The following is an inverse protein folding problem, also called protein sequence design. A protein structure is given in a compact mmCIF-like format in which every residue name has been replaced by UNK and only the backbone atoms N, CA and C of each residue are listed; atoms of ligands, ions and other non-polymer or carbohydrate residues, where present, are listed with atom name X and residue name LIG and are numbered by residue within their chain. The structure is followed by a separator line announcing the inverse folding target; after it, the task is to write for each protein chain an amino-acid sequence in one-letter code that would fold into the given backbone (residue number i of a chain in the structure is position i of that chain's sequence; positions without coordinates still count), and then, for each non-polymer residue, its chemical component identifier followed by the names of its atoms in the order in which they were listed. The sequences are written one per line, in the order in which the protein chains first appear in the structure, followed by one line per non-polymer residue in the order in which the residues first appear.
data_IF_936468052487
#
_entry.id   IF_936468052487
#
_cell.length_a   1.000
_cell.length_b   1.000
_cell.length_c   1.000
_cell.angle_alpha   90.00
_cell.angle_beta   90.00
_cell.angle_gamma   90.00
#
_symmetry.space_group_name_H-M   'P 1'
#
loop_
_entity.id
_entity.type
_entity.pdbx_description
1 polymer ?
#
# COMPACT_ATOMS: atom_id res chain seq x y z
N UNK A 1 -21.86 32.87 -61.20
CA UNK A 1 -21.84 32.25 -60.18
C UNK A 1 -20.93 31.03 -59.56
N UNK A 2 -20.45 31.50 -58.28
CA UNK A 2 -19.40 29.65 -58.11
C UNK A 2 -20.11 29.47 -56.13
N UNK A 3 -20.52 28.65 -56.34
CA UNK A 3 -21.39 27.70 -55.21
C UNK A 3 -20.16 27.17 -54.21
N UNK A 4 -19.57 27.41 -53.04
CA UNK A 4 -18.46 27.23 -51.93
C UNK A 4 -18.99 26.28 -51.43
N UNK A 5 -18.63 24.78 -51.82
CA UNK A 5 -19.02 23.24 -51.02
C UNK A 5 -18.55 23.66 -49.91
N UNK A 6 -19.24 23.59 -48.34
CA UNK A 6 -18.89 23.20 -47.09
C UNK A 6 -18.58 22.05 -47.12
N UNK A 7 -17.21 21.61 -46.10
CA UNK A 7 -17.08 20.68 -45.99
C UNK A 7 -17.59 20.11 -44.57
N UNK A 8 -17.77 18.66 -44.64
CA UNK A 8 -18.40 18.30 -42.98
C UNK A 8 -17.32 18.14 -42.03
N UNK A 9 -17.77 18.49 -41.02
CA UNK A 9 -17.02 18.62 -39.50
C UNK A 9 -16.94 17.01 -39.24
N UNK A 10 -16.00 16.48 -38.84
CA UNK A 10 -15.62 14.89 -38.07
C UNK A 10 -16.11 15.44 -36.59
N UNK A 11 -17.18 14.22 -36.40
CA UNK A 11 -17.61 14.00 -35.45
C UNK A 11 -16.47 13.54 -34.26
N UNK A 12 -15.83 14.26 -33.32
CA UNK A 12 -15.10 13.76 -32.28
C UNK A 12 -15.90 13.25 -31.48
N UNK A 13 -15.84 11.78 -31.31
CA UNK A 13 -16.18 11.01 -30.12
C UNK A 13 -15.82 11.37 -28.32
N UNK A 14 -17.13 12.08 -27.70
CA UNK A 14 -15.97 12.56 -26.40
C UNK A 14 -15.75 11.14 -25.70
N UNK A 15 -14.56 11.53 -24.88
CA UNK A 15 -14.05 10.44 -24.04
C UNK A 15 -14.84 10.17 -22.82
N UNK A 16 -15.17 8.91 -22.33
CA UNK A 16 -16.21 9.26 -21.16
C UNK A 16 -15.08 9.02 -20.14
N UNK A 17 -15.48 10.39 -18.99
CA UNK A 17 -14.29 10.36 -17.92
C UNK A 17 -14.62 8.98 -17.18
N UNK A 18 -13.47 8.73 -16.74
CA UNK A 18 -13.03 6.85 -16.00
C UNK A 18 -12.56 7.70 -14.24
N UNK A 19 -13.50 8.77 -14.10
CA UNK A 19 -13.30 9.51 -12.31
C UNK A 19 -14.08 8.52 -11.47
N UNK A 20 -15.17 8.22 -11.87
CA UNK A 20 -15.82 7.26 -11.21
C UNK A 20 -16.06 5.46 -10.96
N UNK A 21 -15.12 4.74 -12.03
CA UNK A 21 -14.87 3.56 -11.90
C UNK A 21 -14.81 2.66 -10.76
N UNK A 22 -16.05 2.33 -10.27
CA UNK A 22 -15.37 1.31 -8.86
C UNK A 22 -15.20 -0.20 -9.59
N UNK A 23 -14.48 -0.43 -9.52
CA UNK A 23 -14.37 -1.93 -9.59
C UNK A 23 -14.26 -3.08 -8.60
N UNK A 24 -15.62 -3.71 -8.31
CA UNK A 24 -15.88 -4.91 -7.59
C UNK A 24 -14.65 -5.53 -7.66
N UNK A 25 -13.37 -6.53 -7.00
CA UNK A 25 -13.06 -7.24 -7.19
C UNK A 25 -13.23 -9.12 -6.28
N UNK A 26 -12.93 -9.80 -6.55
CA UNK A 26 -13.68 -10.81 -6.92
C UNK A 26 -13.08 -12.25 -5.75
N UNK A 27 -11.39 -11.52 -5.43
CA UNK A 27 -10.23 -12.16 -5.04
C UNK A 27 -10.76 -12.33 -3.58
N UNK A 28 -10.26 -13.12 -3.12
CA UNK A 28 -10.29 -13.23 -1.69
C UNK A 28 -8.51 -13.37 -1.14
N UNK A 29 -8.23 -12.02 -0.51
CA UNK A 29 -6.92 -12.14 -0.23
C UNK A 29 -6.32 -12.37 0.77
N UNK A 30 -5.50 -13.41 0.59
CA UNK A 30 -5.13 -14.06 1.41
C UNK A 30 -3.54 -13.10 1.44
N UNK A 31 -3.22 -13.28 3.04
CA UNK A 31 -1.96 -12.81 3.14
C UNK A 31 -0.89 -13.83 3.59
N UNK A 32 0.26 -13.52 3.66
CA UNK A 32 1.39 -14.49 4.01
C UNK A 32 1.67 -14.12 5.20
N UNK A 33 2.41 -14.71 6.30
CA UNK A 33 3.16 -14.05 6.90
C UNK A 33 4.65 -13.44 7.03
N UNK A 34 4.89 -12.14 7.51
CA UNK A 34 6.23 -12.15 7.07
C UNK A 34 6.91 -11.24 7.81
N UNK A 35 6.57 -11.20 9.06
CA UNK A 35 7.42 -10.81 10.93
C UNK A 35 7.52 -12.14 11.63
N UNK A 36 8.46 -12.76 11.84
CA UNK A 36 8.85 -14.01 12.99
C UNK A 36 7.44 -13.58 13.97
N UNK A 37 7.53 -12.57 14.86
CA UNK A 37 6.17 -12.37 15.36
C UNK A 37 4.79 -13.12 15.08
N UNK A 38 4.62 -12.91 13.94
CA UNK A 38 2.89 -13.16 13.14
C UNK A 38 3.65 -14.79 13.19
N UNK A 39 4.64 -15.57 12.24
CA UNK A 39 4.84 -16.71 12.58
C UNK A 39 4.68 -17.65 13.93
N UNK A 40 4.91 -16.76 14.81
CA UNK A 40 4.63 -17.27 16.31
C UNK A 40 3.23 -16.67 16.79
N UNK A 41 2.06 -16.26 15.91
CA UNK A 41 0.48 -16.12 15.99
C UNK A 41 0.62 -14.59 16.75
N UNK A 42 1.48 -13.75 16.77
CA UNK A 42 1.11 -12.53 16.81
C UNK A 42 0.40 -11.97 15.42
N UNK A 43 -0.92 -11.58 16.20
CA UNK A 43 -1.79 -10.91 15.27
C UNK A 43 -1.21 -9.24 14.83
N UNK A 44 -0.43 -8.98 15.18
CA UNK A 44 0.24 -7.59 15.27
C UNK A 44 -0.61 -6.67 16.33
N UNK A 45 -0.93 -6.76 16.93
CA UNK A 45 -1.82 -5.82 18.14
C UNK A 45 -0.73 -5.37 19.14
N UNK A 46 0.15 -6.40 19.50
CA UNK A 46 0.99 -6.29 20.88
C UNK A 46 1.28 -4.79 20.71
N UNK A 47 2.29 -4.26 19.72
CA UNK A 47 2.65 -2.70 20.03
C UNK A 47 1.89 -1.38 19.85
N UNK A 48 0.31 -1.06 19.03
CA UNK A 48 -0.47 -0.35 19.41
C UNK A 48 -1.80 -0.91 19.93
N UNK A 49 -1.94 -2.08 20.12
CA UNK A 49 -3.32 -2.50 20.64
C UNK A 49 -4.26 -2.46 19.71
N UNK A 50 -4.06 -2.30 18.22
CA UNK A 50 -5.05 -2.17 17.13
C UNK A 50 -4.22 -2.20 16.19
N UNK A 51 -4.70 -2.72 15.29
CA UNK A 51 -4.83 -2.74 13.49
C UNK A 51 -5.40 -1.47 12.57
N UNK A 52 -6.34 -0.89 13.39
CA UNK A 52 -7.55 0.29 12.52
C UNK A 52 -6.59 1.70 12.81
N UNK A 53 -6.40 2.42 11.79
CA UNK A 53 -5.94 3.51 12.07
C UNK A 53 -7.04 4.37 12.57
N UNK A 54 -8.09 4.37 12.59
CA UNK A 54 -8.90 5.11 13.13
C UNK A 54 -9.14 5.60 14.32
N UNK A 55 -9.15 4.41 14.89
CA UNK A 55 -9.06 3.93 16.25
C UNK A 55 -7.45 3.94 16.99
N UNK A 56 -6.73 4.17 16.01
CA UNK A 56 -5.11 4.88 16.69
C UNK A 56 -5.18 6.05 16.55
N UNK A 57 -5.50 7.08 15.37
CA UNK A 57 -6.22 8.18 15.71
C UNK A 57 -6.71 8.73 16.67
N UNK A 58 -7.78 8.23 17.22
CA UNK A 58 -8.49 8.66 18.84
C UNK A 58 -7.94 8.22 19.86
N UNK A 59 -6.77 7.55 20.27
CA UNK A 59 -6.42 7.24 21.03
C UNK A 59 -5.17 8.14 21.22
N UNK A 60 -4.25 8.54 20.20
CA UNK A 60 -3.15 9.67 20.08
C UNK A 60 -3.92 11.18 20.19
N UNK A 61 -5.61 11.43 20.39
CA UNK A 61 -6.08 12.67 20.47
C UNK A 61 -6.32 12.45 22.08
N UNK A 62 -6.83 11.24 22.06
CA UNK A 62 -7.08 11.51 24.06
C UNK A 62 -5.40 11.30 24.90
N UNK A 63 -4.15 11.29 24.45
CA UNK A 63 -3.44 11.35 24.65
C UNK A 63 -2.76 12.70 25.23
N UNK A 64 -1.97 12.61 26.37
CA UNK A 64 -1.27 14.03 26.53
C UNK A 64 0.43 13.99 25.58
N UNK A 65 1.18 14.97 26.46
CA UNK A 65 1.89 14.66 25.26
C UNK A 65 3.33 14.34 26.26
N UNK A 66 3.22 14.31 27.35
CA UNK A 66 3.90 13.53 27.74
C UNK A 66 4.23 11.56 27.60
N UNK A 67 2.63 11.60 27.66
CA UNK A 67 2.25 10.00 27.55
C UNK A 67 2.39 9.72 25.60
N UNK A 68 2.39 11.31 25.23
CA UNK A 68 2.99 10.89 23.36
C UNK A 68 4.29 10.50 23.13
N UNK A 69 5.15 11.10 24.01
CA UNK A 69 6.46 11.29 23.97
C UNK A 69 7.25 9.77 24.73
N UNK A 70 6.15 9.34 26.02
CA UNK A 70 6.55 8.17 26.23
C UNK A 70 6.14 7.10 25.17
N UNK A 71 5.06 7.30 24.42
CA UNK A 71 4.70 6.07 23.59
C UNK A 71 5.49 6.09 22.35
N UNK A 72 6.31 7.17 21.94
CA UNK A 72 7.20 7.67 20.55
C UNK A 72 8.43 6.64 21.08
N UNK A 73 8.45 6.03 22.65
CA UNK A 73 9.95 5.97 23.07
C UNK A 73 9.95 4.65 22.85
N UNK A 74 8.29 4.04 23.19
CA UNK A 74 8.25 2.74 23.39
C UNK A 74 8.23 2.20 21.72
N UNK A 75 8.00 2.88 20.97
CA UNK A 75 7.79 2.49 19.33
C UNK A 75 9.20 2.67 18.71
N UNK A 76 9.80 3.28 19.65
CA UNK A 76 11.50 3.63 19.08
C UNK A 76 11.36 4.73 18.09
N UNK A 77 10.53 5.62 18.07
CA UNK A 77 10.39 7.19 17.10
C UNK A 77 11.30 7.82 18.71
N UNK A 78 12.22 9.03 18.26
CA UNK A 78 12.25 9.91 18.64
C UNK A 78 11.37 11.11 19.20
N UNK A 79 11.00 11.12 20.54
CA UNK A 79 10.52 12.23 20.71
C UNK A 79 11.03 13.77 21.00
N UNK A 80 9.57 14.56 20.14
CA UNK A 80 9.95 15.66 19.71
C UNK A 80 8.69 16.58 20.85
N UNK A 81 9.02 17.70 20.51
CA UNK A 81 8.06 18.88 21.70
C UNK A 81 7.13 19.09 20.54
N UNK A 82 7.00 18.96 19.69
CA UNK A 82 5.14 19.47 18.48
C UNK A 82 4.67 18.19 18.48
N UNK A 83 3.34 18.92 19.16
CA UNK A 83 2.44 17.22 18.84
C UNK A 83 2.29 17.17 17.93
N UNK A 84 2.21 18.32 16.75
CA UNK A 84 1.60 17.94 15.28
C UNK A 84 2.15 16.30 14.63
N UNK A 85 3.83 17.03 14.81
CA UNK A 85 4.79 16.84 14.07
C UNK A 85 4.83 14.93 14.88
N UNK A 86 5.13 14.80 15.35
CA UNK A 86 4.80 13.96 16.42
C UNK A 86 3.76 13.05 16.53
N UNK A 87 2.76 13.52 16.20
CA UNK A 87 1.39 12.30 15.75
C UNK A 87 1.56 11.80 14.48
N UNK A 88 2.20 12.80 13.56
CA UNK A 88 2.48 12.63 12.20
C UNK A 88 3.10 10.85 12.01
N UNK A 89 4.67 11.64 12.71
CA UNK A 89 5.28 10.45 12.58
C UNK A 89 5.20 9.07 13.31
N UNK A 90 4.08 8.92 14.63
CA UNK A 90 3.62 7.74 15.10
C UNK A 90 2.60 7.18 14.00
N UNK A 91 2.01 7.79 13.39
CA UNK A 91 1.07 8.04 12.39
C UNK A 91 1.13 7.20 11.37
N UNK A 92 2.39 7.38 10.41
CA UNK A 92 3.07 7.11 10.18
C UNK A 92 4.11 5.86 10.18
N UNK A 93 4.72 5.66 11.25
CA UNK A 93 4.85 4.47 11.57
C UNK A 93 3.74 3.61 12.01
N UNK A 94 2.92 3.60 12.47
CA UNK A 94 1.45 2.56 12.46
C UNK A 94 1.10 1.92 11.35
N UNK A 95 1.66 3.23 9.99
CA UNK A 95 0.98 2.47 8.68
C UNK A 95 1.79 2.02 8.28
N UNK A 96 3.18 1.73 8.35
CA UNK A 96 4.23 0.63 8.01
C UNK A 96 4.23 -0.35 8.69
N UNK A 97 3.89 -0.64 9.93
CA UNK A 97 3.57 -1.38 10.79
C UNK A 97 2.70 -2.06 10.23
N UNK A 98 1.16 -1.63 10.04
CA UNK A 98 -0.29 -2.55 9.32
C UNK A 98 0.21 -3.00 7.73
N UNK A 99 0.94 -2.08 7.20
CA UNK A 99 1.07 -2.70 5.67
C UNK A 99 2.27 -4.05 5.65
N UNK A 100 3.21 -3.64 6.61
CA UNK A 100 3.78 -5.20 6.99
C UNK A 100 3.21 -6.52 7.33
N UNK A 101 2.05 -6.30 8.26
CA UNK A 101 1.64 -7.11 8.20
C UNK A 101 0.57 -7.71 7.04
N UNK A 102 -0.02 -7.08 5.98
CA UNK A 102 -0.70 -7.42 5.08
C UNK A 102 -0.24 -7.72 4.23
N UNK A 103 0.50 -8.17 3.72
CA UNK A 103 1.16 -8.48 2.47
C UNK A 103 0.86 -9.55 1.29
N UNK A 104 0.17 -9.76 0.86
CA UNK A 104 -0.19 -10.23 -0.37
C UNK A 104 0.12 -11.81 -0.88
N UNK A 105 -0.22 -12.93 -0.77
CA UNK A 105 0.31 -14.02 -1.30
C UNK A 105 0.48 -13.71 -2.97
N UNK A 106 2.13 -13.47 -3.55
CA UNK A 106 2.46 -13.88 -4.52
C UNK A 106 2.77 -15.30 -4.84
N UNK A 107 1.74 -15.73 -5.74
CA UNK A 107 1.70 -16.58 -6.30
C UNK A 107 3.10 -16.69 -7.04
N UNK A 108 4.32 -17.76 -6.42
CA UNK A 108 5.48 -17.35 -7.17
C UNK A 108 5.34 -17.75 -8.98
N UNK A 109 4.98 -17.41 -9.68
CA UNK A 109 5.16 -17.77 -11.10
C UNK A 109 6.05 -19.12 -10.97
N UNK A 110 6.04 -19.90 -10.89
CA UNK A 110 6.79 -21.51 -10.85
C UNK A 110 7.30 -20.73 -12.86
N UNK A 111 8.13 -20.25 -12.86
CA UNK A 111 9.36 -20.26 -14.79
C UNK A 111 9.83 -21.55 -14.77
N UNK A 112 8.60 -22.97 -14.98
CA UNK A 112 9.44 -23.45 -14.91
C UNK A 112 9.15 -24.01 -16.69
N UNK A 113 9.14 -22.88 -17.17
CA UNK A 113 9.64 -23.64 -18.87
C UNK A 113 10.99 -21.86 -18.96
N UNK A 114 11.88 -22.09 -18.97
CA UNK A 114 12.36 -21.13 -19.47
C UNK A 114 12.73 -20.81 -21.01
N UNK A 115 12.32 -19.77 -22.22
CA UNK A 115 12.34 -19.69 -23.61
C UNK A 115 13.38 -20.36 -23.91
N UNK A 116 13.68 -21.16 -24.98
CA UNK A 116 14.55 -22.28 -25.27
C UNK A 116 15.68 -21.47 -26.33
N UNK A 117 15.31 -20.13 -26.34
CA UNK A 117 16.55 -18.54 -26.99
C UNK A 117 17.30 -18.37 -25.71
N UNK A 118 16.73 -18.14 -24.74
CA UNK A 118 17.09 -17.95 -23.83
C UNK A 118 18.25 -18.62 -22.98
N UNK A 119 17.52 -20.16 -23.13
CA UNK A 119 18.65 -21.14 -22.58
C UNK A 119 19.87 -21.41 -23.49
N UNK A 120 19.59 -21.11 -24.92
CA UNK A 120 20.75 -21.25 -25.52
C UNK A 120 21.89 -19.94 -25.32
N UNK A 121 21.49 -19.27 -25.16
CA UNK A 121 22.46 -17.31 -25.08
C UNK A 121 23.47 -17.99 -23.98
N UNK A 122 22.06 -18.51 -22.64
CA UNK A 122 22.91 -18.98 -21.37
C UNK A 122 24.22 -20.30 -21.86
N UNK A 123 23.58 -21.12 -22.91
CA UNK A 123 24.67 -22.39 -22.73
C UNK A 123 25.76 -22.00 -23.54
N UNK A 124 25.87 -21.20 -24.47
CA UNK A 124 27.24 -20.77 -25.41
C UNK A 124 28.47 -19.84 -25.14
N UNK A 125 27.96 -19.34 -23.46
CA UNK A 125 28.85 -18.72 -22.97
C UNK A 125 29.78 -19.47 -22.19
N UNK A 126 30.01 -21.06 -21.82
CA UNK A 126 30.71 -21.28 -21.05
C UNK A 126 31.73 -21.87 -21.62
#
# INVERSE_FOLDING_TARGET
MAAKRKMPKKATAKKKSVKNLSQTHGKEEKFEPVTLDQIWGDDGTSTYGTLNENAYTVQLDDMNMSDLQAHASTVGIIPIDNRQTLRERLLREFRKHTSAYKKPIHEAESVTHVDPEVMKILSEGR
#
